data_IF_539576193145
#
_entry.id   IF_539576193145
#
_cell.length_a   1.000
_cell.length_b   1.000
_cell.length_c   1.000
_cell.angle_alpha   90.00
_cell.angle_beta   90.00
_cell.angle_gamma   90.00
#
_symmetry.space_group_name_H-M   'P 1'
#
loop_
_entity.id
_entity.type
_entity.pdbx_description
1 polymer ?
#
# COMPACT_ATOMS: atom_id res chain seq x y z
N UNK A 1 5.41 -3.86 50.13
CA UNK A 1 7.10 -3.25 49.57
C UNK A 1 7.78 -2.95 48.65
N UNK A 2 8.14 -4.53 48.83
CA UNK A 2 8.87 -5.08 48.04
C UNK A 2 8.53 -5.32 47.00
N UNK A 3 7.77 -5.54 46.57
CA UNK A 3 6.47 -5.86 44.96
C UNK A 3 6.25 -4.65 44.09
N UNK A 4 6.20 -3.79 44.87
CA UNK A 4 5.87 -2.22 44.07
C UNK A 4 7.64 -1.89 43.75
N UNK A 5 8.36 -2.35 44.39
CA UNK A 5 10.11 -1.50 43.81
C UNK A 5 10.30 -2.43 42.68
N UNK A 6 9.97 -3.52 42.77
CA UNK A 6 10.26 -4.82 41.47
C UNK A 6 9.55 -4.29 40.33
N UNK A 7 8.27 -3.57 40.42
CA UNK A 7 7.50 -3.47 39.24
C UNK A 7 8.27 -2.21 38.76
N UNK A 8 8.52 -1.20 39.50
CA UNK A 8 9.20 -0.16 39.00
C UNK A 8 10.57 -0.13 38.46
N UNK A 9 11.44 -1.39 39.13
CA UNK A 9 12.20 -1.43 38.09
C UNK A 9 11.84 -2.08 36.95
N UNK A 10 11.18 -2.75 36.42
CA UNK A 10 10.87 -3.79 34.85
C UNK A 10 10.33 -2.05 34.26
N UNK A 11 9.97 -1.21 34.73
CA UNK A 11 9.34 -0.14 34.11
C UNK A 11 10.36 1.16 33.25
N UNK A 12 11.54 0.52 34.13
CA UNK A 12 12.67 1.74 33.96
C UNK A 12 13.79 0.90 32.94
N UNK A 13 13.54 -0.10 32.52
CA UNK A 13 14.60 -1.30 32.00
C UNK A 13 13.91 -1.56 30.65
N UNK A 14 12.46 -1.86 30.32
CA UNK A 14 11.79 -2.23 29.88
C UNK A 14 11.89 -1.57 28.12
N UNK A 15 12.46 -0.26 27.86
CA UNK A 15 12.07 0.47 26.95
C UNK A 15 13.17 0.70 26.33
N UNK A 16 13.88 0.42 26.24
CA UNK A 16 15.64 0.25 24.96
C UNK A 16 16.14 -1.28 24.78
N UNK A 17 15.77 -1.69 23.00
CA UNK A 17 16.91 -1.71 22.31
C UNK A 17 16.10 -2.76 21.07
N UNK A 18 15.10 -1.99 20.35
CA UNK A 18 15.32 -2.64 19.35
C UNK A 18 15.32 -1.51 17.77
N UNK A 19 16.55 -0.95 17.90
CA UNK A 19 17.29 -0.34 16.46
C UNK A 19 17.00 -0.56 15.28
N UNK A 20 16.15 -0.13 14.35
CA UNK A 20 16.09 -0.80 12.90
C UNK A 20 17.50 0.24 12.25
N UNK A 21 18.18 -1.17 11.80
CA UNK A 21 19.42 -0.33 11.06
C UNK A 21 18.78 0.38 9.49
N UNK A 22 19.24 1.64 9.24
CA UNK A 22 18.75 2.46 8.57
C UNK A 22 19.99 2.21 7.74
N UNK A 23 19.87 2.15 6.10
CA UNK A 23 20.87 1.89 5.46
C UNK A 23 20.61 3.01 4.70
N UNK A 24 21.20 4.29 4.25
CA UNK A 24 21.12 5.39 3.16
C UNK A 24 22.06 5.02 2.08
N UNK A 25 21.25 5.00 1.11
CA UNK A 25 22.14 5.74 -0.10
C UNK A 25 21.20 5.77 -1.35
N UNK A 26 21.19 7.28 -2.28
CA UNK A 26 19.80 7.33 -2.64
C UNK A 26 19.97 6.85 -4.27
N UNK A 27 18.71 6.35 -4.79
CA UNK A 27 18.29 6.45 -5.71
C UNK A 27 16.57 6.90 -5.68
N UNK A 28 16.37 8.20 -6.31
CA UNK A 28 15.29 8.42 -6.79
C UNK A 28 13.68 7.10 -6.39
N UNK A 29 12.99 7.50 -5.21
CA UNK A 29 11.72 6.57 -5.25
C UNK A 29 10.70 7.24 -6.26
N UNK A 30 11.30 6.64 -7.30
CA UNK A 30 9.83 6.05 -8.03
C UNK A 30 9.95 4.95 -7.73
N UNK A 31 8.38 4.88 -6.39
CA UNK A 31 7.22 4.36 -6.48
C UNK A 31 7.14 3.51 -7.44
N UNK A 32 7.84 2.39 -8.02
CA UNK A 32 7.81 1.66 -9.27
C UNK A 32 6.40 0.52 -8.03
N UNK A 33 5.65 1.50 -8.47
CA UNK A 33 4.23 0.80 -8.36
C UNK A 33 3.96 0.25 -9.66
N UNK A 34 4.82 -0.89 -9.79
CA UNK A 34 4.73 -2.06 -11.28
C UNK A 34 2.86 -2.28 -11.27
N UNK A 35 2.23 -1.08 -11.70
CA UNK A 35 1.25 -1.24 -12.80
C UNK A 35 1.55 -2.76 -12.93
N UNK A 36 0.83 -3.65 -12.43
CA UNK A 36 1.11 -5.25 -13.62
C UNK A 36 0.15 -4.88 -15.03
N UNK A 37 0.93 -3.81 -15.87
CA UNK A 37 0.76 -3.65 -17.23
C UNK A 37 1.53 -4.84 -18.20
N UNK A 38 1.02 -5.06 -19.34
CA UNK A 38 1.80 -5.61 -20.32
C UNK A 38 2.68 -4.41 -20.95
N UNK A 39 3.42 -4.72 -21.69
CA UNK A 39 4.32 -4.16 -22.90
C UNK A 39 3.27 -3.08 -23.33
N UNK A 40 2.07 -3.37 -23.64
CA UNK A 40 0.93 -2.16 -24.07
C UNK A 40 0.60 -1.56 -23.61
N UNK A 41 0.82 -1.59 -22.40
CA UNK A 41 0.23 -0.31 -20.58
C UNK A 41 -0.88 -0.97 -20.69
N UNK A 42 -1.58 -1.67 -21.30
CA UNK A 42 -2.86 -2.40 -21.04
C UNK A 42 -2.61 -3.12 -19.52
N UNK A 43 -3.52 -3.22 -18.35
CA UNK A 43 -3.93 -4.14 -17.24
C UNK A 43 -3.45 -5.48 -17.48
N UNK A 44 -2.32 -6.41 -16.54
CA UNK A 44 -2.29 -7.47 -16.91
C UNK A 44 -3.09 -7.91 -16.27
N UNK A 45 -4.13 -8.83 -16.46
CA UNK A 45 -5.29 -9.54 -15.65
C UNK A 45 -5.02 -10.68 -15.05
N UNK A 46 -3.77 -11.14 -15.30
CA UNK A 46 -3.23 -12.51 -14.16
C UNK A 46 -3.32 -11.66 -12.92
N UNK A 47 -3.34 -10.45 -12.16
CA UNK A 47 -2.72 -9.92 -11.29
C UNK A 47 -4.69 -9.58 -10.42
N UNK A 48 -4.61 -9.51 -9.44
CA UNK A 48 -5.88 -9.61 -8.67
C UNK A 48 -6.68 -8.15 -8.99
N UNK A 49 -5.46 -7.07 -8.64
CA UNK A 49 -6.28 -6.18 -8.71
C UNK A 49 -6.78 -5.47 -10.03
N UNK A 50 -5.83 -5.67 -10.53
CA UNK A 50 -6.61 -5.66 -12.18
C UNK A 50 -8.02 -5.89 -12.88
N UNK A 51 -8.30 -7.20 -12.77
CA UNK A 51 -9.75 -8.20 -12.83
C UNK A 51 -10.61 -7.35 -12.09
N UNK A 52 -9.81 -5.83 -11.25
CA UNK A 52 -11.63 -5.24 -10.95
C UNK A 52 -11.39 -3.71 -11.53
N UNK A 53 -10.33 -3.54 -12.29
CA UNK A 53 -10.03 -2.35 -12.90
C UNK A 53 -11.21 -1.81 -14.39
N UNK A 54 -12.22 -2.66 -14.47
CA UNK A 54 -12.75 -2.81 -15.37
C UNK A 54 -13.75 -1.24 -15.25
N UNK A 55 -13.25 -0.16 -16.00
CA UNK A 55 -13.82 0.84 -16.59
C UNK A 55 -15.32 0.36 -17.22
N UNK A 56 -16.30 1.02 -16.47
CA UNK A 56 -17.50 1.03 -17.40
C UNK A 56 -17.51 1.84 -18.45
N UNK A 57 -16.98 1.95 -19.62
CA UNK A 57 -17.12 2.63 -20.84
C UNK A 57 -17.36 2.01 -22.30
N UNK A 58 -17.83 3.12 -22.92
CA UNK A 58 -18.84 2.46 -24.21
C UNK A 58 -17.42 2.50 -25.38
N UNK A 59 -18.16 1.98 -25.97
CA UNK A 59 -16.79 1.49 -27.59
C UNK A 59 -16.80 2.79 -27.41
N UNK A 60 -17.41 3.58 -27.52
CA UNK A 60 -16.85 5.37 -27.71
C UNK A 60 -15.86 5.95 -27.01
N UNK A 61 -15.32 5.40 -26.23
CA UNK A 61 -14.26 5.60 -24.51
C UNK A 61 -14.96 6.64 -23.24
N UNK A 62 -16.54 6.72 -23.63
CA UNK A 62 -17.01 7.77 -22.96
C UNK A 62 -17.60 6.96 -21.99
N UNK A 63 -18.00 7.26 -20.35
CA UNK A 63 -18.36 6.64 -19.66
C UNK A 63 -19.58 6.46 -19.90
N UNK A 64 -19.83 4.87 -19.59
CA UNK A 64 -21.27 3.75 -19.20
C UNK A 64 -22.44 4.80 -18.15
N UNK A 65 -23.17 5.55 -18.80
CA UNK A 65 -24.37 6.12 -18.03
C UNK A 65 -25.04 5.56 -17.30
N UNK A 66 -25.53 3.98 -18.44
CA UNK A 66 -25.82 2.45 -17.42
C UNK A 66 -25.49 2.69 -15.97
N UNK A 67 -24.01 2.69 -15.52
CA UNK A 67 -23.90 2.34 -14.47
C UNK A 67 -23.83 3.67 -13.56
N UNK A 68 -24.18 3.35 -12.19
CA UNK A 68 -24.09 4.05 -10.82
C UNK A 68 -23.27 5.51 -11.16
N UNK A 69 -21.82 4.46 -10.85
CA UNK A 69 -20.43 5.13 -10.87
C UNK A 69 -20.50 6.24 -12.02
N UNK A 70 -21.05 6.20 -12.90
CA UNK A 70 -20.40 7.16 -14.06
C UNK A 70 -21.84 8.40 -14.10
N UNK A 71 -22.46 8.11 -13.43
CA UNK A 71 -24.37 9.51 -13.48
C UNK A 71 -23.80 11.37 -12.80
N UNK A 72 -22.44 10.96 -12.28
CA UNK A 72 -22.15 12.46 -11.87
C UNK A 72 -22.78 13.47 -12.78
#
# INVERSE_FOLDING_TARGET
MKKILTLLTILVLGFSTFVPQTQAATIYSVQQHTEHLKKDGTPDRRFKKNKRHKKHVRKDGKPDRRYKENKK
#
